data_IF_477524588256
#
_entry.id   IF_477524588256
#
_cell.length_a   1.000
_cell.length_b   1.000
_cell.length_c   1.000
_cell.angle_alpha   90.00
_cell.angle_beta   90.00
_cell.angle_gamma   90.00
#
_symmetry.space_group_name_H-M   'P 1'
#
loop_
_entity.id
_entity.type
_entity.pdbx_description
1 polymer ?
#
# COMPACT_ATOMS: atom_id res chain seq x y z
N UNK A 1 -4.77 -16.54 8.72
CA UNK A 1 -6.18 -15.65 8.56
C UNK A 1 -6.19 -14.52 7.68
N UNK A 2 -5.41 -13.36 8.11
CA UNK A 2 -5.70 -12.29 7.67
C UNK A 2 -5.62 -12.02 6.03
N UNK A 3 -4.15 -12.85 5.81
CA UNK A 3 -4.20 -12.79 4.49
C UNK A 3 -4.71 -13.55 3.48
N UNK A 4 -5.74 -14.98 4.16
CA UNK A 4 -6.77 -15.56 3.43
C UNK A 4 -8.01 -14.98 3.06
N UNK A 5 -8.42 -14.44 4.37
CA UNK A 5 -10.15 -13.78 4.27
C UNK A 5 -10.25 -12.41 3.91
N UNK A 6 -9.20 -11.72 4.61
CA UNK A 6 -9.46 -10.53 4.86
C UNK A 6 -9.41 -9.69 3.00
N UNK A 7 -10.51 -8.64 2.60
CA UNK A 7 -10.48 -8.25 1.39
C UNK A 7 -10.77 -6.48 1.25
N UNK A 8 -10.61 -5.73 1.01
CA UNK A 8 -11.37 -4.17 1.22
C UNK A 8 -12.14 -4.25 -0.03
N UNK A 9 -13.11 -3.77 1.14
CA UNK A 9 -14.86 -3.58 0.30
C UNK A 9 -14.75 -1.90 -0.77
N UNK A 10 -15.44 -2.02 -1.43
CA UNK A 10 -15.68 -0.45 -2.28
C UNK A 10 -16.96 0.11 -1.62
N UNK A 11 -17.93 -0.39 -1.28
CA UNK A 11 -18.94 0.01 -0.27
C UNK A 11 -18.93 -0.46 1.36
N UNK A 12 -18.52 0.12 2.16
CA UNK A 12 -18.16 -0.57 3.57
C UNK A 12 -19.46 -0.44 4.30
N UNK A 13 -20.40 0.35 3.75
CA UNK A 13 -22.24 0.83 4.36
C UNK A 13 -23.29 -0.55 3.94
N UNK A 14 -22.86 -0.89 2.34
CA UNK A 14 -23.62 -1.91 1.66
C UNK A 14 -23.01 -3.53 2.13
N UNK A 15 -21.81 -3.66 2.41
CA UNK A 15 -21.03 -4.55 2.80
C UNK A 15 -21.60 -5.15 4.57
N UNK A 16 -21.55 -4.00 5.01
CA UNK A 16 -22.22 -4.17 6.18
C UNK A 16 -23.59 -4.41 6.34
N UNK A 17 -24.34 -4.24 5.63
CA UNK A 17 -25.98 -4.35 5.61
C UNK A 17 -26.37 -6.03 4.85
N UNK A 18 -25.02 -6.86 4.50
CA UNK A 18 -25.41 -8.34 4.22
C UNK A 18 -25.56 -9.20 5.49
N UNK A 19 -25.06 -8.72 6.52
CA UNK A 19 -24.71 -9.43 7.97
C UNK A 19 -24.07 -10.72 7.48
N UNK A 20 -24.79 -11.77 7.98
CA UNK A 20 -24.78 -13.25 8.03
C UNK A 20 -24.21 -13.94 6.70
N UNK A 21 -24.75 -13.19 5.67
CA UNK A 21 -23.97 -13.70 4.09
C UNK A 21 -23.04 -13.62 4.32
N UNK A 22 -22.29 -12.83 4.95
CA UNK A 22 -20.75 -12.97 4.51
C UNK A 22 -19.71 -14.27 5.42
N UNK A 23 -20.79 -14.70 6.39
CA UNK A 23 -19.84 -15.46 7.22
C UNK A 23 -18.93 -16.98 6.36
N UNK A 24 -17.53 -17.20 7.10
CA UNK A 24 -17.11 -17.85 6.63
C UNK A 24 -16.13 -18.76 7.13
N UNK A 25 -16.84 -20.42 7.58
CA UNK A 25 -15.57 -21.05 8.37
C UNK A 25 -14.10 -21.10 8.15
N UNK A 26 -13.11 -21.15 9.23
CA UNK A 26 -11.96 -21.36 9.01
C UNK A 26 -11.03 -22.32 9.94
N UNK A 27 -10.18 -23.11 9.77
CA UNK A 27 -9.88 -24.21 10.33
C UNK A 27 -8.87 -23.91 10.68
N UNK A 28 -8.46 -24.04 12.19
CA UNK A 28 -7.53 -23.51 12.98
C UNK A 28 -5.99 -24.62 12.67
N UNK A 29 -4.89 -24.65 12.98
CA UNK A 29 -3.85 -25.48 12.89
C UNK A 29 -4.14 -26.86 14.34
N UNK A 30 -5.32 -26.49 14.86
CA UNK A 30 -5.33 -27.34 16.05
C UNK A 30 -6.81 -28.28 15.40
N UNK A 31 -6.89 -28.13 14.18
CA UNK A 31 -8.57 -29.03 13.96
C UNK A 31 -10.02 -27.88 14.19
N UNK A 32 -9.38 -27.03 15.11
CA UNK A 32 -10.96 -26.48 15.81
C UNK A 32 -11.56 -25.40 14.05
N UNK A 33 -12.65 -25.25 14.02
CA UNK A 33 -13.34 -24.41 13.25
C UNK A 33 -13.96 -23.12 13.93
N UNK A 34 -13.79 -22.12 13.17
CA UNK A 34 -13.85 -20.56 13.41
C UNK A 34 -14.70 -19.96 12.77
N UNK A 35 -15.76 -19.34 13.02
CA UNK A 35 -16.93 -18.52 11.91
C UNK A 35 -15.93 -17.33 11.67
N UNK A 36 -15.69 -16.63 10.99
CA UNK A 36 -15.00 -14.83 10.11
C UNK A 36 -16.31 -14.49 9.43
N UNK A 37 -17.08 -13.25 10.24
CA UNK A 37 -17.75 -12.83 9.34
C UNK A 37 -17.36 -11.41 8.91
N UNK A 38 -17.70 -10.14 9.84
CA UNK A 38 -17.61 -8.69 8.94
C UNK A 38 -16.55 -8.31 9.43
N UNK A 39 -15.26 -9.13 10.01
CA UNK A 39 -13.82 -9.21 10.44
C UNK A 39 -13.38 -8.81 9.58
N UNK A 40 -13.81 -9.65 8.47
CA UNK A 40 -12.77 -9.80 6.91
C UNK A 40 -12.47 -8.42 6.01
N UNK A 41 -13.45 -7.60 6.04
CA UNK A 41 -13.46 -6.38 5.50
C UNK A 41 -13.31 -5.27 6.65
N UNK A 42 -14.09 -5.40 7.99
CA UNK A 42 -13.56 -4.17 8.75
C UNK A 42 -12.08 -4.20 9.07
N UNK A 43 -11.28 -5.15 9.22
CA UNK A 43 -9.99 -4.76 9.53
C UNK A 43 -9.24 -4.21 8.08
N UNK A 44 -9.22 -4.24 7.17
CA UNK A 44 -8.86 -3.42 6.01
C UNK A 44 -9.41 -2.15 6.29
N UNK A 45 -10.42 -1.71 6.45
CA UNK A 45 -11.58 -0.33 6.22
C UNK A 45 -10.30 0.81 7.11
N UNK A 46 -9.94 0.31 8.19
CA UNK A 46 -8.67 0.87 8.98
C UNK A 46 -7.70 1.60 8.28
N UNK A 47 -7.33 1.09 6.84
CA UNK A 47 -6.45 2.06 6.05
C UNK A 47 -7.72 3.15 5.55
N UNK A 48 -8.42 3.35 5.51
CA UNK A 48 -9.19 4.06 4.58
C UNK A 48 -9.96 4.97 6.28
N UNK A 49 -10.16 4.87 7.02
CA UNK A 49 -10.74 5.21 8.19
C UNK A 49 -10.52 4.71 9.89
N UNK A 50 -8.79 5.34 9.89
CA UNK A 50 -7.81 5.21 10.70
C UNK A 50 -8.92 5.20 12.31
N UNK A 51 -9.99 6.49 12.04
CA UNK A 51 -10.44 6.73 13.57
C UNK A 51 -11.60 5.36 13.93
N UNK A 52 -11.59 4.50 13.43
CA UNK A 52 -12.08 3.52 13.90
C UNK A 52 -11.43 2.31 15.24
N UNK A 53 -10.03 2.67 14.88
CA UNK A 53 -9.07 2.45 16.03
C UNK A 53 -8.67 3.87 16.82
N UNK A 54 -9.87 4.76 17.24
CA UNK A 54 -9.12 5.68 17.73
C UNK A 54 -8.17 6.34 17.15
N UNK A 55 -6.88 6.33 16.06
CA UNK A 55 -6.16 7.54 15.68
C UNK A 55 -6.84 8.44 14.46
N UNK A 56 -6.26 9.42 15.14
CA UNK A 56 -7.12 10.80 14.69
C UNK A 56 -6.01 11.05 13.54
N UNK A 57 -5.88 10.49 12.54
CA UNK A 57 -4.60 10.61 11.62
C UNK A 57 -5.95 10.21 9.87
N UNK A 58 -5.46 10.74 8.59
CA UNK A 58 -6.45 10.44 7.21
C UNK A 58 -5.93 8.72 7.30
N UNK A 59 -6.54 8.40 6.25
CA UNK A 59 -6.38 7.52 5.07
C UNK A 59 -5.73 7.25 4.31
N UNK A 60 -4.94 6.53 3.65
CA UNK A 60 -4.59 6.09 3.31
C UNK A 60 -3.99 7.19 1.64
N UNK A 61 -5.41 7.22 1.15
CA UNK A 61 -6.20 7.86 -0.01
C UNK A 61 -5.79 9.44 0.08
N UNK A 62 -6.53 9.78 1.60
CA UNK A 62 -5.63 11.68 2.20
C UNK A 62 -4.26 11.51 1.79
N UNK A 63 -3.63 10.33 2.20
CA UNK A 63 -2.30 10.66 2.64
C UNK A 63 -1.31 10.73 0.96
N UNK A 64 -2.46 10.09 0.26
CA UNK A 64 -1.60 9.68 -1.35
C UNK A 64 -1.90 11.19 -1.99
N UNK A 65 -2.77 12.13 -1.96
CA UNK A 65 -3.45 13.14 -2.09
C UNK A 65 -3.07 14.42 -1.82
N UNK A 66 -2.41 14.22 -0.70
CA UNK A 66 -1.62 14.90 0.17
C UNK A 66 -0.64 15.53 -0.81
N UNK A 67 0.35 13.79 -0.57
CA UNK A 67 1.55 13.93 -1.05
C UNK A 67 1.84 14.34 -2.66
N UNK A 68 0.71 13.96 -3.11
CA UNK A 68 0.80 14.83 -4.33
C UNK A 68 0.07 16.04 -4.74
N UNK A 69 -0.33 16.55 -3.74
CA UNK A 69 -0.46 18.21 -3.82
C UNK A 69 1.13 18.85 -3.29
N UNK A 70 1.72 18.14 -2.36
CA UNK A 70 2.91 18.90 -2.09
C UNK A 70 3.92 19.21 -3.36
N UNK A 71 3.28 18.14 -3.98
CA UNK A 71 4.48 18.33 -5.58
C UNK A 71 3.84 19.73 -6.33
N UNK A 72 4.90 20.30 -7.11
CA UNK A 72 4.67 21.44 -8.09
C UNK A 72 3.66 20.88 -8.93
N UNK A 73 2.64 21.92 -9.52
CA UNK A 73 1.64 21.66 -10.20
C UNK A 73 1.49 20.68 -11.37
N UNK A 74 2.76 21.05 -12.07
CA UNK A 74 2.87 20.37 -13.71
C UNK A 74 2.93 19.00 -13.63
N UNK A 75 3.36 18.27 -12.31
CA UNK A 75 3.81 16.92 -12.07
C UNK A 75 2.52 16.23 -12.06
N UNK A 76 2.02 17.12 -11.00
CA UNK A 76 0.72 16.20 -10.70
C UNK A 76 -0.06 15.35 -11.38
N UNK A 77 -0.56 15.96 -12.67
CA UNK A 77 -0.82 14.81 -13.42
C UNK A 77 -0.31 13.60 -13.70
N UNK A 78 0.87 13.41 -13.80
CA UNK A 78 1.99 12.18 -13.63
C UNK A 78 1.54 11.32 -12.81
N UNK A 79 1.94 12.03 -11.61
CA UNK A 79 2.03 11.58 -10.50
C UNK A 79 0.80 10.62 -10.08
N UNK A 80 -0.59 10.98 -10.60
CA UNK A 80 -1.98 10.50 -10.46
C UNK A 80 -2.33 9.36 -11.23
N UNK A 81 -1.22 9.40 -12.52
CA UNK A 81 -1.53 8.78 -13.80
C UNK A 81 -0.43 7.57 -13.62
N UNK A 82 0.37 7.47 -12.46
CA UNK A 82 1.76 6.58 -11.98
C UNK A 82 1.85 5.87 -10.63
N UNK A 83 -0.02 5.28 -9.81
CA UNK A 83 0.41 5.49 -8.46
C UNK A 83 0.95 3.71 -8.53
N UNK A 84 2.10 3.40 -7.74
CA UNK A 84 2.75 2.49 -7.68
C UNK A 84 2.07 1.24 -6.21
N UNK A 85 1.53 0.62 -6.24
CA UNK A 85 1.32 -0.26 -5.23
C UNK A 85 2.51 -1.34 -4.63
N UNK A 86 3.25 -1.08 -3.76
CA UNK A 86 3.84 -1.95 -3.26
C UNK A 86 4.24 -2.25 -1.53
N UNK A 87 4.81 -3.71 -1.29
CA UNK A 87 4.45 -4.26 0.13
C UNK A 87 3.10 -5.05 0.22
N UNK A 88 3.48 -6.06 1.71
CA UNK A 88 2.25 -7.16 1.70
C UNK A 88 0.87 -6.98 1.92
N UNK A 89 0.73 -5.71 2.84
CA UNK A 89 -0.64 -4.98 3.10
C UNK A 89 -1.17 -4.49 1.80
N UNK A 90 -0.46 -4.20 0.41
CA UNK A 90 -1.01 -3.65 -0.61
C UNK A 90 -1.66 -5.19 -1.40
N UNK A 91 -1.41 -5.93 -0.83
CA UNK A 91 -2.40 -7.32 -1.19
C UNK A 91 -3.59 -7.83 -1.11
N UNK A 92 -4.36 -6.70 -0.45
CA UNK A 92 -5.76 -7.22 -0.15
C UNK A 92 -6.08 -7.03 -1.69
N UNK A 93 -7.48 -7.92 -1.91
CA UNK A 93 -8.19 -7.94 -2.77
C UNK A 93 -9.16 -6.86 -2.54
N UNK A 94 -9.24 -5.86 -4.00
CA UNK A 94 -10.29 -4.89 -3.99
C UNK A 94 -9.83 -3.77 -3.96
N UNK A 95 -8.26 -3.75 -2.93
CA UNK A 95 -7.60 -2.10 -2.65
C UNK A 95 -7.22 -0.90 -3.50
N UNK A 96 -6.95 -2.05 -4.93
CA UNK A 96 -6.73 -0.95 -6.32
C UNK A 96 -8.03 -0.40 -6.42
N UNK A 97 -9.01 -1.05 -6.20
CA UNK A 97 -10.47 -0.30 -7.40
C UNK A 97 -10.59 0.26 -5.71
N UNK A 98 -10.67 0.48 -4.94
CA UNK A 98 -11.32 1.22 -3.69
C UNK A 98 -10.70 2.52 -3.74
N UNK A 99 -8.74 2.48 -3.56
CA UNK A 99 -8.14 3.44 -3.55
C UNK A 99 -8.14 4.42 -4.88
N UNK A 100 -8.50 3.55 -6.38
CA UNK A 100 -8.82 4.52 -7.28
C UNK A 100 -10.35 5.35 -7.31
N UNK A 101 -11.43 4.84 -6.76
CA UNK A 101 -12.67 5.66 -5.97
C UNK A 101 -12.54 6.70 -4.91
N UNK A 102 -12.05 6.37 -4.17
CA UNK A 102 -11.27 7.30 -3.19
C UNK A 102 -10.40 8.59 -4.05
N UNK A 103 -9.68 8.23 -4.39
CA UNK A 103 -8.69 9.50 -5.12
C UNK A 103 -9.68 10.30 -6.47
N UNK A 104 -10.27 9.54 -7.05
CA UNK A 104 -11.47 9.75 -7.61
C UNK A 104 -12.35 11.13 -7.23
N UNK A 105 -12.72 10.28 -6.24
CA UNK A 105 -13.50 11.38 -5.33
C UNK A 105 -13.04 12.69 -5.07
N UNK A 106 -11.48 12.58 -4.37
CA UNK A 106 -11.00 13.82 -3.24
C UNK A 106 -10.53 14.61 -4.33
N UNK A 107 -10.30 14.03 -6.41
CA UNK A 107 -10.15 14.86 -6.97
C UNK A 107 -10.58 14.87 -8.58
N UNK A 108 -12.04 15.04 -8.67
CA UNK A 108 -12.53 14.84 -9.78
C UNK A 108 -12.07 15.06 -11.07
N UNK A 109 -11.28 16.41 -11.03
CA UNK A 109 -10.39 16.31 -12.51
C UNK A 109 -9.45 15.60 -13.06
N UNK A 110 -8.70 14.75 -11.81
CA UNK A 110 -7.39 14.13 -12.02
C UNK A 110 -7.85 12.33 -12.34
N UNK A 111 -7.67 11.96 -13.88
CA UNK A 111 -7.88 11.00 -13.92
C UNK A 111 -6.62 9.95 -13.23
N UNK A 112 -6.30 9.31 -12.20
CA UNK A 112 -6.07 8.38 -11.80
C UNK A 112 -5.76 7.16 -12.39
N UNK A 113 -4.41 6.53 -11.77
CA UNK A 113 -4.28 4.88 -12.53
C UNK A 113 -3.77 4.32 -11.21
N UNK A 114 -3.83 3.74 -10.66
CA UNK A 114 -3.42 2.25 -9.48
C UNK A 114 -2.91 1.25 -10.40
N UNK A 115 -1.32 1.02 -10.39
CA UNK A 115 -0.80 -0.14 -10.76
C UNK A 115 -0.26 -1.01 -9.68
N UNK A 116 -0.98 -2.54 -9.67
CA UNK A 116 -1.19 -3.64 -8.47
C UNK A 116 -0.26 -4.71 -9.25
N UNK A 117 1.31 -4.61 -8.79
CA UNK A 117 1.64 -5.77 -9.84
C UNK A 117 1.34 -7.47 -8.92
N UNK A 118 1.26 -8.18 -9.48
CA UNK A 118 0.76 -9.64 -8.41
C UNK A 118 1.83 -9.98 -7.22
N UNK A 119 3.27 -9.79 -7.79
CA UNK A 119 4.50 -9.93 -6.83
C UNK A 119 4.44 -8.61 -5.69
N UNK A 120 4.13 -8.16 -6.02
CA UNK A 120 4.21 -6.10 -5.14
C UNK A 120 4.56 -6.65 -3.66
N UNK A 121 4.97 -7.69 -2.79
CA UNK A 121 5.14 -8.09 -2.00
C UNK A 121 6.91 -7.68 -2.02
N UNK A 122 7.28 -8.12 -3.21
CA UNK A 122 8.86 -8.34 -2.93
C UNK A 122 9.20 -7.48 -4.31
N UNK A 123 8.27 -5.56 -4.69
CA UNK A 123 8.78 -4.92 -5.42
C UNK A 123 9.83 -3.96 -5.11
N UNK A 124 10.17 -4.00 -3.52
CA UNK A 124 11.53 -2.86 -3.25
C UNK A 124 12.94 -4.15 -3.14
N UNK A 125 12.56 -5.30 -2.55
CA UNK A 125 13.86 -6.57 -3.24
C UNK A 125 14.04 -6.66 -4.81
N UNK A 126 13.37 -6.82 -5.33
CA UNK A 126 13.02 -7.00 -7.18
C UNK A 126 14.03 -5.44 -7.98
N UNK A 127 13.92 -4.20 -6.98
CA UNK A 127 14.11 -2.64 -7.62
C UNK A 127 16.03 -2.85 -6.75
N UNK A 128 15.78 -3.31 -5.92
CA UNK A 128 17.28 -3.70 -5.49
C UNK A 128 18.22 -4.46 -6.14
N UNK A 129 17.83 -5.42 -6.39
CA UNK A 129 18.30 -7.25 -7.27
C UNK A 129 18.69 -6.38 -9.02
N UNK A 130 17.82 -5.20 -9.43
CA UNK A 130 18.08 -4.45 -10.80
C UNK A 130 19.20 -3.84 -10.11
N UNK A 131 18.72 -2.67 -9.16
CA UNK A 131 19.44 -1.72 -8.82
C UNK A 131 21.32 -2.41 -8.69
N UNK A 132 21.64 -3.14 -7.37
CA UNK A 132 22.79 -3.53 -7.87
C UNK A 132 23.76 -4.00 -9.16
N UNK A 133 22.06 -5.00 -10.11
CA UNK A 133 23.29 -5.64 -11.07
C UNK A 133 23.46 -4.48 -12.29
N UNK A 134 23.41 -3.45 -12.03
CA UNK A 134 23.58 -2.34 -13.35
C UNK A 134 25.00 -2.03 -13.32
N UNK A 135 25.45 -1.69 -14.52
CA UNK A 135 26.61 -1.49 -14.84
C UNK A 135 27.67 -0.40 -13.69
N UNK A 136 26.87 0.54 -13.53
CA UNK A 136 27.01 1.75 -12.96
C UNK A 136 26.82 2.26 -11.53
N UNK A 137 26.21 0.41 -11.24
CA UNK A 137 26.63 0.72 -9.60
C UNK A 137 27.16 0.72 -8.66
N UNK A 138 28.38 0.21 -9.33
CA UNK A 138 30.04 0.31 -8.54
C UNK A 138 30.52 1.96 -8.25
N UNK A 139 29.81 2.93 -9.24
CA UNK A 139 30.24 4.31 -8.86
C UNK A 139 29.22 4.88 -7.62
N UNK A 140 28.34 4.40 -7.31
CA UNK A 140 27.12 4.34 -6.25
C UNK A 140 27.64 4.21 -5.06
N UNK A 141 27.82 2.74 -5.02
CA UNK A 141 28.36 2.42 -3.86
C UNK A 141 29.31 3.51 -2.96
N UNK A 142 29.04 3.14 -1.71
CA UNK A 142 30.41 3.37 -0.82
C UNK A 142 31.12 2.24 -0.66
N UNK A 143 32.35 2.23 -0.86
CA UNK A 143 33.68 1.27 -0.42
C UNK A 143 34.05 1.62 0.70
N UNK A 144 35.22 0.52 1.67
CA UNK A 144 35.21 0.67 2.58
C UNK A 144 36.48 1.76 3.03
N UNK A 145 37.22 1.89 1.80
CA UNK A 145 38.46 2.64 1.97
C UNK A 145 37.92 4.12 1.95
N UNK A 146 36.53 4.46 1.08
CA UNK A 146 35.57 5.75 0.99
C UNK A 146 35.23 6.17 2.80
N UNK A 147 34.28 5.21 3.19
CA UNK A 147 33.71 5.15 4.16
C UNK A 147 34.98 5.65 5.87
N UNK A 148 36.50 5.07 5.00
CA UNK A 148 37.60 4.98 6.39
C UNK A 148 38.08 6.21 6.11
N UNK A 149 37.99 7.04 5.43
CA UNK A 149 38.87 8.32 4.64
C UNK A 149 37.51 9.85 5.42
N UNK A 150 36.12 9.59 5.19
CA UNK A 150 35.56 10.36 5.05
C UNK A 150 34.39 9.97 6.45
N UNK A 151 34.48 8.83 6.67
CA UNK A 151 33.86 8.62 8.08
C UNK A 151 32.11 8.57 8.14
N UNK A 152 31.58 8.28 8.36
CA UNK A 152 30.12 8.31 8.26
C UNK A 152 29.11 9.29 7.62
N UNK A 153 29.70 10.36 7.31
CA UNK A 153 29.01 11.06 6.54
C UNK A 153 28.87 10.70 5.87
N UNK A 154 29.40 10.48 4.66
CA UNK A 154 29.65 9.89 3.48
C UNK A 154 28.06 9.28 2.80
N UNK A 155 28.05 8.85 4.02
CA UNK A 155 26.45 8.22 3.21
C UNK A 155 25.25 8.82 3.20
N UNK A 156 25.48 10.59 3.41
CA UNK A 156 24.39 11.51 3.47
C UNK A 156 24.88 12.23 2.03
N UNK A 157 25.87 12.09 1.61
CA UNK A 157 26.60 12.85 0.34
C UNK A 157 26.30 12.19 -0.94
N UNK A 158 26.59 10.87 -0.91
CA UNK A 158 26.17 9.92 -1.70
C UNK A 158 24.90 9.88 -2.14
#
# INVERSE_FOLDING_TARGET
MKEKLCYVTTNFEEESKKGSLLETEYELPDGNIITIGSEKFRTTEVFFHPNLIGMEVGGIHEHIATSIRKCDVDIRKEMYSNIVLSGGSTLFNGIAERLSNELQEISPSMKNRIIALPDRKYQAWVGGSIFASLSTYNKMCIRKEEYDETGPNIVHRK
#
